data_IF_746045610521
#
_entry.id   IF_746045610521
#
_cell.length_a   1.000
_cell.length_b   1.000
_cell.length_c   1.000
_cell.angle_alpha   90.00
_cell.angle_beta   90.00
_cell.angle_gamma   90.00
#
_symmetry.space_group_name_H-M   'P 1'
#
loop_
_entity.id
_entity.type
_entity.pdbx_description
1 polymer ?
#
# COMPACT_ATOMS: atom_id res chain seq x y z
N UNK A 1 -20.32 -9.63 -2.94
CA UNK A 1 -19.47 -10.65 -3.26
C UNK A 1 -18.14 -9.99 -3.20
N UNK A 2 -17.11 -11.02 -2.23
CA UNK A 2 -15.78 -10.18 -2.32
C UNK A 2 -14.89 -11.11 -3.46
N UNK A 3 -13.99 -9.74 -3.79
CA UNK A 3 -13.30 -10.29 -4.83
C UNK A 3 -11.50 -11.06 -4.43
N UNK A 4 -11.35 -12.72 -4.54
CA UNK A 4 -10.31 -13.17 -4.07
C UNK A 4 -9.14 -12.91 -5.39
N UNK A 5 -7.95 -12.00 -4.30
CA UNK A 5 -6.46 -12.01 -5.43
C UNK A 5 -5.56 -12.32 -4.81
N UNK A 6 -3.93 -11.97 -5.08
CA UNK A 6 -2.77 -11.70 -4.67
C UNK A 6 -2.51 -10.19 -5.09
N UNK A 7 -1.15 -10.18 -4.19
CA UNK A 7 -0.16 -9.34 -4.02
C UNK A 7 0.82 -9.58 -5.30
N UNK A 8 1.19 -9.29 -6.29
CA UNK A 8 1.80 -9.41 -7.56
C UNK A 8 3.44 -9.58 -7.18
N UNK A 9 3.52 -9.21 -5.98
CA UNK A 9 5.49 -8.83 -5.18
C UNK A 9 5.41 -10.77 -5.25
N UNK A 10 4.72 -11.68 -4.93
CA UNK A 10 4.65 -13.03 -4.87
C UNK A 10 5.21 -13.68 -6.07
N UNK A 11 5.16 -12.71 -7.44
CA UNK A 11 5.64 -13.07 -8.77
C UNK A 11 6.54 -11.98 -9.39
N UNK A 12 7.77 -11.73 -8.35
CA UNK A 12 8.74 -10.20 -8.93
C UNK A 12 9.20 -10.71 -10.35
N UNK A 13 9.53 -12.35 -10.71
CA UNK A 13 10.43 -12.46 -11.87
C UNK A 13 9.55 -12.16 -13.34
N UNK A 14 8.29 -12.81 -13.11
CA UNK A 14 7.11 -12.63 -13.78
C UNK A 14 6.72 -11.43 -14.54
N UNK A 15 6.66 -10.94 -16.25
CA UNK A 15 5.78 -9.95 -16.34
C UNK A 15 4.79 -9.85 -16.06
N UNK A 16 4.21 -7.78 -16.14
CA UNK A 16 2.52 -8.00 -15.85
C UNK A 16 1.66 -9.28 -16.29
N UNK A 17 1.84 -9.03 -17.68
CA UNK A 17 1.02 -10.44 -18.92
C UNK A 17 0.45 -11.72 -17.85
N UNK A 18 1.79 -12.33 -17.81
CA UNK A 18 2.08 -13.80 -16.84
C UNK A 18 1.62 -13.59 -15.01
N UNK A 19 1.23 -12.59 -14.60
CA UNK A 19 1.12 -12.14 -13.49
C UNK A 19 -0.68 -12.35 -13.71
N UNK A 20 -1.60 -12.15 -14.65
CA UNK A 20 -2.37 -12.13 -15.24
C UNK A 20 -2.93 -13.41 -15.65
N UNK A 21 -2.08 -14.10 -16.25
CA UNK A 21 -2.23 -15.28 -16.68
C UNK A 21 -2.06 -16.22 -15.42
N UNK A 22 -1.29 -16.20 -14.62
CA UNK A 22 -1.54 -16.65 -13.37
C UNK A 22 -2.98 -16.54 -12.53
N UNK A 23 -3.00 -15.61 -12.67
CA UNK A 23 -4.67 -15.05 -11.65
C UNK A 23 -6.01 -15.72 -12.48
N UNK A 24 -5.79 -15.82 -13.83
CA UNK A 24 -7.03 -16.32 -14.35
C UNK A 24 -7.03 -17.92 -14.43
N UNK A 25 -5.73 -18.23 -14.60
CA UNK A 25 -5.35 -20.09 -14.86
C UNK A 25 -5.69 -20.71 -13.03
N UNK A 26 -5.56 -20.08 -12.08
CA UNK A 26 -6.02 -20.12 -10.91
C UNK A 26 -7.21 -19.67 -10.23
N UNK A 27 -7.67 -18.93 -10.81
CA UNK A 27 -9.48 -19.11 -10.69
C UNK A 27 -9.68 -17.57 -9.63
N UNK A 28 -8.38 -16.75 -9.43
CA UNK A 28 -8.04 -15.81 -9.24
C UNK A 28 -8.86 -14.27 -9.86
N UNK A 29 -10.01 -13.33 -9.47
CA UNK A 29 -10.41 -12.36 -9.99
C UNK A 29 -10.10 -11.06 -10.01
N UNK A 30 -9.03 -10.96 -9.13
CA UNK A 30 -8.57 -9.93 -8.89
C UNK A 30 -6.51 -9.93 -8.30
N UNK A 31 -5.85 -8.92 -8.58
CA UNK A 31 -4.74 -8.62 -8.30
C UNK A 31 -4.25 -7.58 -7.66
N UNK A 32 -3.29 -7.28 -6.70
CA UNK A 32 -3.09 -6.28 -6.58
C UNK A 32 -1.61 -6.14 -6.77
N UNK A 33 -1.35 -5.10 -7.72
CA UNK A 33 -0.19 -4.82 -8.46
C UNK A 33 0.95 -3.55 -7.63
N UNK A 34 1.72 -4.04 -8.42
CA UNK A 34 3.28 -3.80 -6.67
C UNK A 34 4.13 -2.76 -8.18
N UNK A 35 4.56 -1.69 -8.02
CA UNK A 35 4.94 -0.11 -8.71
C UNK A 35 6.08 0.22 -7.70
N UNK A 36 6.49 -0.76 -7.59
CA UNK A 36 7.88 -0.26 -6.84
C UNK A 36 8.54 0.73 -8.43
N UNK A 37 9.84 1.73 -8.21
CA UNK A 37 10.29 2.27 -8.68
C UNK A 37 11.24 1.14 -9.64
N UNK A 38 11.06 1.62 -11.10
CA UNK A 38 11.98 0.64 -12.13
C UNK A 38 13.36 0.24 -11.52
N UNK A 39 14.12 1.51 -11.17
CA UNK A 39 15.39 1.99 -10.68
C UNK A 39 15.50 1.01 -9.34
N UNK A 40 14.60 1.10 -8.38
CA UNK A 40 15.10 0.96 -7.07
C UNK A 40 15.30 -0.63 -6.73
N UNK A 41 16.78 -1.06 -6.66
CA UNK A 41 17.20 -2.27 -6.48
C UNK A 41 16.89 -2.27 -4.72
N UNK A 42 16.00 -2.73 -4.16
CA UNK A 42 15.95 -2.70 -2.73
C UNK A 42 15.73 -3.91 -2.72
N UNK A 43 16.85 -4.83 -1.91
CA UNK A 43 17.07 -6.43 -1.58
C UNK A 43 16.10 -6.79 -0.69
N UNK A 44 15.06 -6.19 -0.09
CA UNK A 44 14.22 -6.65 1.29
C UNK A 44 13.00 -7.48 0.26
N UNK A 45 12.62 -8.59 1.15
CA UNK A 45 11.48 -9.38 0.54
C UNK A 45 10.55 -8.91 0.40
N UNK A 46 9.48 -9.20 -1.07
CA UNK A 46 8.61 -8.71 -1.67
C UNK A 46 8.82 -6.77 -1.65
N UNK A 47 9.77 -6.28 -1.49
CA UNK A 47 10.21 -4.95 -2.16
C UNK A 47 10.65 -4.84 -3.35
N UNK A 48 10.68 -3.33 -4.06
CA UNK A 48 11.61 -3.30 -5.48
C UNK A 48 10.72 -4.43 -6.63
N UNK A 49 9.65 -4.69 -6.45
CA UNK A 49 8.79 -5.18 -7.43
C UNK A 49 8.29 -4.25 -8.57
N UNK A 50 8.44 -4.05 -9.46
CA UNK A 50 7.78 -3.10 -10.77
C UNK A 50 7.37 -3.97 -11.59
N UNK A 51 5.42 -4.16 -11.71
CA UNK A 51 5.27 -4.90 -12.84
C UNK A 51 4.49 -3.35 -13.82
N UNK A 52 3.93 -2.50 -12.95
CA UNK A 52 3.50 -1.14 -13.82
C UNK A 52 4.58 -0.16 -13.15
N UNK A 53 5.00 0.87 -14.12
CA UNK A 53 6.21 1.56 -13.91
C UNK A 53 5.65 2.83 -14.71
N UNK A 54 4.82 3.16 -13.51
CA UNK A 54 4.15 4.84 -13.07
C UNK A 54 5.10 5.49 -13.66
N UNK A 55 6.27 6.22 -14.15
CA UNK A 55 7.12 6.72 -14.45
C UNK A 55 6.86 6.46 -16.29
N UNK A 56 7.01 5.29 -16.62
CA UNK A 56 6.24 5.36 -18.02
C UNK A 56 4.82 4.86 -18.53
N UNK A 57 4.02 5.33 -18.09
CA UNK A 57 2.81 5.50 -17.74
C UNK A 57 1.86 6.01 -18.97
N UNK A 58 1.80 5.96 -20.12
CA UNK A 58 1.29 6.42 -21.40
C UNK A 58 0.16 6.02 -22.09
N UNK A 59 -0.42 6.33 -22.44
CA UNK A 59 -1.86 6.29 -23.04
C UNK A 59 -1.53 4.01 -23.66
N UNK A 60 -0.42 4.39 -24.50
CA UNK A 60 -0.38 2.95 -25.05
C UNK A 60 -0.36 1.98 -23.63
N UNK A 61 0.33 2.26 -22.72
CA UNK A 61 0.58 1.18 -21.78
C UNK A 61 -0.82 1.62 -21.20
N UNK A 62 -1.18 2.22 -20.59
CA UNK A 62 -3.13 2.27 -20.03
C UNK A 62 -3.77 1.71 -20.73
N UNK A 63 -3.86 1.95 -22.00
CA UNK A 63 -4.66 0.63 -22.98
C UNK A 63 -4.14 -0.73 -23.28
N UNK A 64 -3.11 -1.09 -22.78
CA UNK A 64 -2.18 -2.50 -22.75
C UNK A 64 -2.89 -2.99 -21.46
N UNK A 65 -3.15 -2.62 -20.76
CA UNK A 65 -3.14 -2.89 -18.74
C UNK A 65 -4.40 -3.03 -19.04
N UNK A 66 -5.58 -1.79 -19.48
CA UNK A 66 -6.83 -2.13 -19.44
C UNK A 66 -7.43 -3.12 -20.84
N UNK A 67 -6.50 -3.81 -21.74
CA UNK A 67 -7.07 -5.10 -22.59
C UNK A 67 -6.39 -6.51 -22.21
N UNK A 68 -5.20 -6.17 -20.60
CA UNK A 68 -5.16 -7.56 -20.18
C UNK A 68 -6.02 -8.28 -19.28
N UNK A 69 -6.81 -7.24 -18.68
CA UNK A 69 -7.72 -7.16 -17.59
C UNK A 69 -8.91 -7.98 -18.13
N UNK A 70 -9.05 -7.32 -19.54
CA UNK A 70 -10.36 -7.42 -20.41
C UNK A 70 -10.31 -9.12 -20.58
N UNK A 71 -8.70 -9.37 -21.22
CA UNK A 71 -8.46 -10.54 -21.77
C UNK A 71 -8.45 -11.34 -20.98
N UNK A 72 -8.06 -11.69 -19.07
CA UNK A 72 -8.14 -12.38 -18.83
C UNK A 72 -8.42 -12.33 -17.62
N UNK A 73 -9.87 -11.64 -17.58
CA UNK A 73 -11.33 -11.14 -17.08
C UNK A 73 -10.39 -11.38 -15.00
N UNK A 74 -9.46 -10.18 -15.39
CA UNK A 74 -9.19 -10.30 -13.43
C UNK A 74 -8.60 -9.11 -13.53
N UNK A 75 -9.26 -8.43 -12.74
CA UNK A 75 -9.14 -6.76 -12.04
C UNK A 75 -7.97 -6.71 -11.53
N UNK A 76 -8.00 -5.61 -11.31
CA UNK A 76 -6.54 -4.86 -10.77
C UNK A 76 -7.48 -4.05 -9.35
N UNK A 77 -7.04 -5.12 -8.12
CA UNK A 77 -7.67 -4.38 -6.92
C UNK A 77 -7.05 -3.03 -6.16
N UNK A 78 -6.27 -3.25 -6.24
CA UNK A 78 -5.37 -1.53 -5.89
C UNK A 78 -4.10 -1.76 -6.54
N UNK A 79 -3.16 -0.44 -6.46
CA UNK A 79 -1.64 -0.48 -6.51
C UNK A 79 -0.90 -0.23 -5.15
N UNK A 80 -0.23 -1.07 -5.20
CA UNK A 80 0.92 -1.44 -4.14
C UNK A 80 2.46 -0.57 -4.20
N UNK A 81 2.32 0.35 -3.25
CA UNK A 81 4.05 0.46 -3.08
C UNK A 81 4.15 0.99 -1.61
N UNK A 82 5.32 0.54 -1.30
CA UNK A 82 5.16 0.02 0.07
C UNK A 82 6.27 0.49 0.44
N UNK A 83 6.61 1.89 0.75
CA UNK A 83 8.06 2.47 1.47
C UNK A 83 8.18 2.79 2.62
N UNK A 84 8.80 3.51 3.56
CA UNK A 84 9.52 4.57 4.43
C UNK A 84 8.66 5.67 4.39
N UNK A 85 8.12 6.61 3.82
CA UNK A 85 8.01 7.97 4.03
C UNK A 85 8.04 8.60 5.02
N UNK A 86 8.06 8.39 6.36
CA UNK A 86 8.77 8.97 7.69
C UNK A 86 10.16 8.68 7.71
N UNK A 87 11.20 8.36 6.85
CA UNK A 87 12.17 8.26 6.90
C UNK A 87 13.14 9.39 8.02
N UNK A 88 14.07 9.09 8.55
CA UNK A 88 14.64 9.96 8.78
C UNK A 88 15.71 11.12 8.13
N UNK A 89 16.33 10.22 6.63
CA UNK A 89 16.64 10.79 5.60
C UNK A 89 15.31 11.63 4.83
N UNK A 90 15.67 12.89 4.96
CA UNK A 90 15.02 13.69 4.21
C UNK A 90 14.95 13.49 2.63
N UNK A 91 16.04 13.33 2.20
CA UNK A 91 15.95 13.18 0.58
C UNK A 91 15.33 11.47 0.20
N UNK A 92 15.71 10.93 0.58
CA UNK A 92 14.99 9.25 1.06
C UNK A 92 13.71 9.61 1.20
N UNK A 93 13.32 10.75 2.48
CA UNK A 93 11.51 10.60 2.38
C UNK A 93 10.94 11.22 1.28
N UNK A 94 11.35 12.24 0.93
CA UNK A 94 11.00 12.76 0.00
C UNK A 94 11.15 12.45 -1.64
N UNK A 95 11.98 11.67 -1.75
CA UNK A 95 12.05 10.08 -3.14
C UNK A 95 10.41 9.83 -2.90
N UNK A 96 10.47 8.68 -1.46
CA UNK A 96 9.29 8.23 -1.64
C UNK A 96 8.14 8.84 -1.70
N UNK A 97 7.48 10.15 -0.64
CA UNK A 97 6.54 10.53 -1.03
C UNK A 97 6.33 11.06 -2.30
N UNK A 98 6.88 11.64 -2.96
CA UNK A 98 6.87 11.69 -4.91
C UNK A 98 6.41 11.12 -5.63
N UNK A 99 7.17 9.13 -5.00
CA UNK A 99 6.85 8.48 -6.11
C UNK A 99 5.24 7.76 -5.65
N UNK A 100 5.08 7.66 -4.14
CA UNK A 100 3.36 7.43 -3.81
C UNK A 100 2.71 8.61 -4.72
N UNK A 101 2.85 9.68 -4.41
CA UNK A 101 1.83 10.38 -5.28
C UNK A 101 2.02 10.29 -6.91
N UNK A 102 3.17 9.63 -7.69
CA UNK A 102 2.52 9.03 -8.82
C UNK A 102 2.00 7.96 -8.83
N UNK A 103 2.27 7.16 -7.88
CA UNK A 103 1.24 6.14 -8.05
C UNK A 103 -0.54 6.51 -7.95
N UNK A 104 -0.42 7.26 -6.49
CA UNK A 104 -2.07 8.16 -6.74
C UNK A 104 -2.55 8.30 -8.19
N UNK A 105 -2.02 9.40 -8.45
CA UNK A 105 -2.17 9.62 -10.39
C UNK A 105 -2.01 8.31 -11.55
N UNK A 106 -0.97 6.83 -10.84
CA UNK A 106 -1.40 6.17 -11.62
C UNK A 106 -2.80 5.33 -11.56
N UNK A 107 -3.47 5.50 -10.57
CA UNK A 107 -4.74 5.12 -10.02
C UNK A 107 -5.55 5.77 -10.65
N UNK A 108 -5.46 6.81 -10.79
CA UNK A 108 -6.55 7.82 -11.56
C UNK A 108 -6.51 7.28 -12.90
N UNK A 109 -5.32 7.45 -13.66
CA UNK A 109 -5.44 6.98 -15.63
C UNK A 109 -5.70 5.65 -15.26
N UNK A 110 -5.56 4.56 -14.77
CA UNK A 110 -6.34 3.67 -14.76
C UNK A 110 -7.35 3.05 -14.20
N UNK A 111 -7.67 3.98 -13.94
CA UNK A 111 -9.42 3.81 -13.11
C UNK A 111 -9.42 2.40 -11.78
N UNK A 112 -7.99 2.42 -11.02
CA UNK A 112 -8.02 1.51 -9.81
C UNK A 112 -8.46 2.46 -9.06
N UNK A 113 -9.31 1.97 -7.74
CA UNK A 113 -10.02 3.27 -6.80
C UNK A 113 -8.87 3.43 -5.69
N UNK A 114 -8.13 2.06 -5.67
CA UNK A 114 -7.02 2.15 -4.33
C UNK A 114 -5.72 2.13 -4.15
N UNK A 115 -5.06 2.90 -3.50
CA UNK A 115 -3.62 2.57 -3.29
C UNK A 115 -3.24 2.06 -1.87
N UNK A 116 -2.55 1.01 -1.93
CA UNK A 116 -1.95 0.17 -0.82
C UNK A 116 -0.46 0.72 -0.64
N UNK A 117 -0.29 1.00 0.77
CA UNK A 117 1.66 1.39 1.22
C UNK A 117 1.71 1.54 2.48
N UNK A 118 2.69 1.80 3.43
CA UNK A 118 2.53 2.12 4.68
C UNK A 118 3.21 3.55 5.00
N UNK A 119 2.24 4.04 6.06
CA UNK A 119 2.50 5.48 7.01
C UNK A 119 3.76 5.88 7.12
N UNK A 120 5.02 4.44 7.58
CA UNK A 120 6.08 4.60 7.78
C UNK A 120 6.63 5.57 8.95
N UNK A 121 7.98 4.84 9.26
CA UNK A 121 8.29 5.60 11.07
C UNK A 121 9.55 5.37 10.90
N UNK A 122 10.73 6.77 11.72
CA UNK A 122 11.77 6.50 12.32
C UNK A 122 12.09 5.51 13.68
N UNK A 123 12.24 4.53 12.94
CA UNK A 123 12.44 3.24 14.86
C UNK A 123 13.28 3.64 15.58
N UNK A 124 14.03 4.99 15.42
CA UNK A 124 14.82 5.71 16.40
C UNK A 124 14.26 6.40 17.06
N UNK A 125 12.86 6.95 16.76
CA UNK A 125 12.24 7.66 17.57
C UNK A 125 10.89 7.33 18.36
N UNK A 126 10.53 7.83 19.55
CA UNK A 126 8.64 7.49 20.15
C UNK A 126 7.36 7.80 19.08
N UNK A 127 6.69 7.22 19.83
CA UNK A 127 5.09 7.26 18.30
C UNK A 127 4.98 8.61 19.06
N UNK A 128 5.22 9.68 19.50
CA UNK A 128 4.59 10.49 19.65
C UNK A 128 5.48 11.94 18.38
N UNK A 129 6.90 11.43 18.45
CA UNK A 129 7.61 12.07 17.82
C UNK A 129 7.11 11.87 15.87
N UNK A 130 7.05 10.26 15.80
CA UNK A 130 6.26 10.09 14.79
C UNK A 130 4.94 10.91 13.99
N UNK A 131 4.02 10.53 15.27
CA UNK A 131 2.49 11.14 14.50
C UNK A 131 3.12 12.65 14.55
N UNK A 132 4.00 13.51 15.14
CA UNK A 132 4.47 14.95 14.75
C UNK A 132 4.92 15.22 13.42
N UNK A 133 5.74 14.46 13.07
CA UNK A 133 6.23 13.90 11.34
C UNK A 133 4.83 13.40 10.35
N UNK A 134 4.32 12.80 11.03
CA UNK A 134 2.99 12.43 10.51
C UNK A 134 1.83 13.36 9.98
N UNK A 135 1.81 14.59 10.58
CA UNK A 135 0.98 15.95 10.63
C UNK A 135 1.74 17.24 9.72
N UNK A 136 3.18 16.36 9.39
CA UNK A 136 4.08 17.13 8.42
C UNK A 136 3.66 16.39 7.02
N UNK A 137 3.78 15.42 6.88
CA UNK A 137 3.66 14.83 5.58
C UNK A 137 2.49 13.93 4.82
N UNK A 138 1.46 13.63 5.68
CA UNK A 138 0.69 13.18 5.30
C UNK A 138 -0.71 13.67 4.39
N UNK A 139 -0.78 14.73 5.42
CA UNK A 139 -2.01 15.91 4.67
C UNK A 139 -1.81 16.29 2.87
N UNK A 140 -0.77 16.53 2.54
CA UNK A 140 -0.55 16.80 1.54
C UNK A 140 -0.34 15.24 0.26
N UNK A 141 -0.34 14.44 1.11
CA UNK A 141 -0.42 12.64 -0.01
C UNK A 141 -2.08 12.86 0.19
N UNK A 142 -2.71 13.19 1.42
CA UNK A 142 -4.32 12.65 1.53
C UNK A 142 -4.72 13.90 0.57
N UNK A 143 -4.34 14.96 0.44
CA UNK A 143 -5.15 16.31 -0.07
C UNK A 143 -5.02 15.90 -1.70
N UNK A 144 -3.70 15.18 -2.33
CA UNK A 144 -4.18 14.66 -3.95
C UNK A 144 -5.05 13.78 -4.06
N UNK A 145 -4.56 12.47 -3.14
CA UNK A 145 -5.81 11.53 -2.49
C UNK A 145 -7.39 11.70 -3.21
N UNK A 146 -7.63 13.23 -2.31
CA UNK A 146 -9.36 13.54 -2.35
C UNK A 146 -9.43 14.16 -3.39
N UNK A 147 -8.87 14.66 -3.94
CA UNK A 147 -9.02 15.57 -5.51
C UNK A 147 -9.30 14.59 -6.56
N UNK A 148 -8.05 13.27 -6.40
CA UNK A 148 -8.50 12.34 -7.36
C UNK A 148 -9.32 11.01 -7.39
N UNK A 149 -10.00 11.43 -5.78
CA UNK A 149 -11.05 10.36 -5.52
C UNK A 149 -10.03 9.05 -5.25
N UNK A 150 -8.76 8.92 -4.95
CA UNK A 150 -8.50 7.65 -4.75
C UNK A 150 -8.30 7.00 -3.58
N UNK A 151 -8.61 5.82 -2.95
CA UNK A 151 -8.50 5.68 -1.62
C UNK A 151 -7.21 5.04 -1.10
N UNK A 152 -6.73 5.58 -0.10
CA UNK A 152 -5.57 5.69 0.02
C UNK A 152 -5.29 3.82 1.51
N UNK A 153 -5.08 2.76 1.29
CA UNK A 153 -5.17 1.69 2.25
C UNK A 153 -4.00 1.59 3.26
N UNK A 154 -3.65 1.70 4.37
CA UNK A 154 -2.42 1.37 5.34
C UNK A 154 -2.41 0.15 5.76
N UNK A 155 -1.31 -0.64 5.33
CA UNK A 155 -1.55 -1.70 5.98
C UNK A 155 -0.93 -1.75 7.20
N UNK A 156 -1.02 -2.47 8.34
CA UNK A 156 -1.12 -2.67 9.51
C UNK A 156 0.42 -3.17 10.02
N UNK A 157 1.31 -3.73 8.73
CA UNK A 157 2.39 -4.29 8.83
C UNK A 157 3.32 -3.35 9.64
N UNK A 158 4.08 -3.94 10.55
CA UNK A 158 4.78 -3.41 11.44
C UNK A 158 6.16 -3.25 10.53
N UNK A 159 6.57 -4.07 9.67
CA UNK A 159 7.99 -3.80 8.84
C UNK A 159 8.95 -4.25 9.66
N UNK A 160 9.05 -5.23 10.48
CA UNK A 160 10.25 -6.15 11.07
C UNK A 160 10.98 -6.62 10.16
N UNK A 161 12.27 -6.30 9.79
CA UNK A 161 12.89 -7.32 8.90
C UNK A 161 14.39 -8.01 9.37
N UNK A 162 14.12 -7.55 10.73
CA UNK A 162 15.56 -7.80 11.56
C UNK A 162 15.48 -8.09 12.93
N UNK A 163 16.04 -8.85 13.43
CA UNK A 163 15.87 -9.12 14.90
C UNK A 163 16.11 -7.61 15.65
N UNK A 164 16.88 -6.77 15.36
CA UNK A 164 16.86 -5.63 16.46
C UNK A 164 15.88 -4.10 15.98
N UNK A 165 15.41 -4.45 15.40
CA UNK A 165 13.98 -3.82 14.69
C UNK A 165 12.37 -3.81 15.90
N UNK A 166 12.66 -4.93 16.68
CA UNK A 166 11.59 -5.31 17.34
C UNK A 166 11.93 -4.37 18.89
N UNK A 167 10.96 -3.38 19.61
CA UNK A 167 9.65 -3.87 19.17
C UNK A 167 8.98 -2.39 17.82
N UNK A 168 10.40 -1.85 17.23
CA UNK A 168 10.40 -0.23 16.37
C UNK A 168 10.56 -0.79 15.03
N UNK A 169 9.66 -1.34 14.39
CA UNK A 169 9.61 -1.69 12.64
C UNK A 169 9.68 -0.18 12.31
N UNK A 170 9.75 -0.60 10.56
CA UNK A 170 10.10 1.31 9.75
C UNK A 170 8.49 1.73 9.21
N UNK A 171 7.15 0.77 10.30
CA UNK A 171 5.65 1.64 10.24
C UNK A 171 5.25 1.83 10.99
N UNK A 172 4.50 3.35 11.61
CA UNK A 172 3.88 3.65 12.36
C UNK A 172 2.33 3.07 12.61
N UNK A 173 1.78 2.14 11.96
CA UNK A 173 0.77 2.15 12.06
C UNK A 173 -0.15 0.58 12.03
N UNK A 174 0.37 0.16 13.44
CA UNK A 174 0.67 -1.20 13.75
C UNK A 174 -0.46 -1.60 14.59
N UNK A 175 -1.15 -0.84 15.35
CA UNK A 175 -2.18 -0.85 16.19
C UNK A 175 -3.53 0.22 16.43
N UNK A 176 -4.53 -0.49 16.49
CA UNK A 176 -5.73 0.28 16.82
C UNK A 176 -5.50 1.85 17.45
N UNK A 177 -5.12 1.44 18.17
CA UNK A 177 -4.33 3.09 19.24
C UNK A 177 -3.77 4.20 18.48
N UNK A 178 -2.69 3.61 17.58
CA UNK A 178 -2.47 4.40 16.83
C UNK A 178 -3.03 4.92 14.89
N UNK A 179 -4.15 3.75 15.04
CA UNK A 179 -4.90 3.98 13.84
C UNK A 179 -6.02 5.26 14.24
N UNK A 180 -6.66 5.64 15.42
CA UNK A 180 -7.13 6.43 16.06
C UNK A 180 -6.88 7.72 15.92
N UNK A 181 -5.48 7.90 16.48
CA UNK A 181 -4.81 9.10 16.39
C UNK A 181 -4.75 9.57 14.55
N UNK A 182 -4.26 8.35 14.04
CA UNK A 182 -3.80 8.96 12.62
C UNK A 182 -4.97 9.52 12.22
N UNK A 183 -6.19 8.43 12.49
CA UNK A 183 -7.73 9.39 11.84
C UNK A 183 -8.08 10.75 12.44
N UNK A 184 -7.86 11.02 13.56
CA UNK A 184 -8.25 12.22 14.22
C UNK A 184 -7.66 13.23 13.66
N UNK A 185 -6.31 13.11 13.05
CA UNK A 185 -5.84 13.92 12.39
C UNK A 185 -5.91 14.00 11.33
N UNK A 186 -5.91 12.98 10.54
CA UNK A 186 -6.25 13.03 9.07
C UNK A 186 -8.29 12.31 8.84
N UNK A 187 -9.11 13.24 9.17
CA UNK A 187 -10.48 12.40 9.26
C UNK A 187 -10.82 11.98 7.69
N UNK A 188 -9.95 12.22 6.64
CA UNK A 188 -10.47 11.87 5.50
C UNK A 188 -11.34 10.29 5.39
N UNK A 189 -12.30 10.26 4.43
CA UNK A 189 -12.55 9.06 3.74
C UNK A 189 -11.96 8.37 2.59
N UNK A 190 -10.73 8.72 2.19
CA UNK A 190 -9.97 8.52 1.70
C UNK A 190 -8.51 7.98 2.28
N UNK A 191 -8.37 8.29 3.42
CA UNK A 191 -7.48 7.39 4.30
C UNK A 191 -8.02 6.42 5.13
N UNK A 192 -7.87 5.16 5.35
CA UNK A 192 -8.40 4.19 5.73
C UNK A 192 -7.13 2.80 5.78
N UNK A 193 -7.58 1.61 5.85
CA UNK A 193 -6.83 0.57 5.96
C UNK A 193 -6.76 -0.39 5.09
N UNK A 194 -5.24 -1.29 4.51
CA UNK A 194 -5.18 -2.24 3.87
C UNK A 194 -5.25 -3.17 5.17
N UNK A 195 -6.15 -3.75 6.02
CA UNK A 195 -6.46 -3.98 6.81
C UNK A 195 -5.63 -5.90 6.65
N UNK A 196 -4.49 -6.37 7.42
CA UNK A 196 -4.09 -7.29 7.55
C UNK A 196 -4.13 -8.12 8.91
N UNK A 197 -5.27 -9.28 9.59
CA UNK A 197 -5.49 -9.43 10.81
C UNK A 197 -4.49 -10.10 11.19
N UNK A 198 -3.57 -11.26 10.35
CA UNK A 198 -2.05 -11.58 10.71
C UNK A 198 -1.18 -10.95 11.49
N UNK A 199 -1.27 -9.34 11.39
CA UNK A 199 -0.35 -8.56 12.04
C UNK A 199 -0.96 -8.69 13.23
N UNK A 200 -1.94 -8.74 13.86
CA UNK A 200 -2.26 -8.63 14.93
C UNK A 200 -2.59 -9.63 15.93
N UNK A 201 -3.13 -10.88 14.99
CA UNK A 201 -2.57 -12.26 15.79
C UNK A 201 -1.33 -12.57 16.35
N UNK A 202 -0.09 -12.13 15.19
CA UNK A 202 1.08 -12.51 16.00
C UNK A 202 1.36 -11.50 17.41
N UNK A 203 0.49 -10.51 17.06
CA UNK A 203 1.23 -9.24 18.58
C UNK A 203 -0.09 -9.40 19.67
N UNK A 204 -0.77 -10.62 19.38
CA UNK A 204 -1.67 -11.28 20.67
C UNK A 204 -2.93 -9.76 21.04
N UNK A 205 -3.27 -9.56 19.53
CA UNK A 205 -4.78 -8.02 19.54
C UNK A 205 -5.34 -9.19 19.16
N UNK A 206 -6.86 -9.00 19.53
CA UNK A 206 -7.99 -9.10 19.39
C UNK A 206 -8.27 -8.12 17.51
N UNK A 207 -8.44 -9.40 16.22
CA UNK A 207 -8.61 -9.13 15.18
C UNK A 207 -10.05 -9.13 14.71
N UNK A 208 -10.72 -9.34 15.29
CA UNK A 208 -11.94 -9.56 14.70
C UNK A 208 -12.41 -7.88 15.14
N UNK A 209 -12.28 -8.09 16.41
CA UNK A 209 -12.88 -6.00 16.60
C UNK A 209 -12.85 -5.06 15.64
N UNK A 210 -11.43 -4.58 15.35
CA UNK A 210 -11.35 -3.79 14.47
C UNK A 210 -11.80 -3.89 13.19
N UNK A 211 -12.12 -4.32 12.90
CA UNK A 211 -13.30 -4.87 11.41
C UNK A 211 -14.34 -4.38 11.75
N UNK A 212 -15.49 -4.26 13.01
CA UNK A 212 -16.47 -3.53 12.71
C UNK A 212 -15.98 -1.92 13.44
N UNK A 213 -15.45 -2.05 13.88
CA UNK A 213 -14.82 -0.76 14.87
C UNK A 213 -14.38 0.28 13.33
N UNK A 214 -13.45 -0.20 12.86
CA UNK A 214 -13.04 0.30 11.54
C UNK A 214 -13.66 0.13 10.01
N UNK A 215 -14.76 -0.62 10.20
CA UNK A 215 -15.87 -0.35 9.20
C UNK A 215 -15.57 0.04 8.09
N UNK A 216 -15.90 1.71 8.38
CA UNK A 216 -16.47 2.77 7.10
C UNK A 216 -14.57 3.13 6.74
N UNK A 217 -13.39 2.28 6.95
CA UNK A 217 -11.74 2.67 6.75
C UNK A 217 -11.19 1.72 6.31
N UNK A 218 -12.10 0.24 5.96
CA UNK A 218 -11.78 -0.33 5.53
C UNK A 218 -11.67 -0.57 3.78
N UNK A 219 -10.58 -0.21 3.28
CA UNK A 219 -10.24 0.03 1.92
C UNK A 219 -9.81 -1.52 1.32
N UNK A 220 -9.21 -1.89 1.84
CA UNK A 220 -8.58 -3.35 1.42
C UNK A 220 -8.58 -4.44 2.49
N UNK A 221 -8.17 -5.13 2.24
CA UNK A 221 -7.71 -6.49 2.98
C UNK A 221 -6.42 -7.33 2.53
N UNK A 222 -5.75 -7.59 3.52
CA UNK A 222 -4.93 -8.59 2.84
C UNK A 222 -5.10 -9.99 3.90
N UNK A 223 -5.40 -11.47 3.62
CA UNK A 223 -5.37 -12.44 4.57
C UNK A 223 -4.09 -13.11 4.26
N UNK A 224 -3.26 -13.25 5.14
CA UNK A 224 -2.11 -15.04 5.51
C UNK A 224 -2.78 -15.80 6.24
#
# INVERSE_FOLDING_TARGET
MFSLGFVSAILGDHTLEEVFVFASTHGFSCVEIMCWPASNKDARRYAGVCHIDVDQLDMHTIEHIIQLQLKYKVGISALGYYPNPLDDDAEQSKYYIDHIKKVIKACKSLNIPVMNTFVGRDPARDVDFNISRFKEVWPSIIALAEELHIKIGIENCPMLFTRDEWPGGKNLATTPAIWDRLFDILPSKYFGLNYDPSHLIWQRMDEVAPIYHYADRLHHIHLK
#
